data_IF_389094869816
#
_entry.id   IF_389094869816
#
_cell.length_a   1.000
_cell.length_b   1.000
_cell.length_c   1.000
_cell.angle_alpha   90.00
_cell.angle_beta   90.00
_cell.angle_gamma   90.00
#
_symmetry.space_group_name_H-M   'P 1'
#
loop_
_entity.id
_entity.type
_entity.pdbx_description
1 polymer ?
#
# COMPACT_ATOMS: atom_id res chain seq x y z
N UNK A 1 9.19 -6.61 15.30
CA UNK A 1 9.06 -6.46 13.60
C UNK A 1 10.36 -5.55 13.45
N UNK A 2 11.15 -5.83 12.69
CA UNK A 2 12.35 -5.04 12.11
C UNK A 2 11.90 -4.59 10.64
N UNK A 3 12.12 -3.33 10.63
CA UNK A 3 12.03 -2.12 9.76
C UNK A 3 12.78 -2.36 8.33
N UNK A 4 12.39 -3.24 7.67
CA UNK A 4 13.42 -4.05 6.82
C UNK A 4 13.94 -2.68 5.72
N UNK A 5 13.62 -1.43 6.23
CA UNK A 5 13.72 -0.66 4.84
C UNK A 5 14.89 0.23 5.52
N UNK A 6 15.17 0.30 6.47
CA UNK A 6 16.01 1.20 7.20
C UNK A 6 17.39 0.74 6.72
N UNK A 7 18.62 1.01 5.55
CA UNK A 7 19.36 1.12 5.40
C UNK A 7 19.91 1.75 6.80
N UNK A 8 21.71 1.20 6.73
CA UNK A 8 22.21 1.34 7.73
C UNK A 8 22.23 3.08 7.30
N UNK A 9 22.07 4.36 8.64
CA UNK A 9 21.82 5.21 8.67
C UNK A 9 22.72 5.96 8.29
N UNK A 10 22.74 7.26 7.61
CA UNK A 10 23.95 8.28 7.04
C UNK A 10 25.17 8.32 8.09
N UNK A 11 26.19 8.82 7.86
CA UNK A 11 27.02 9.23 8.85
C UNK A 11 26.80 9.94 9.84
N UNK A 12 27.07 10.24 10.77
CA UNK A 12 26.46 11.53 11.90
C UNK A 12 26.56 12.64 11.66
N UNK A 13 27.37 13.05 11.12
CA UNK A 13 27.99 14.31 10.38
C UNK A 13 27.00 14.67 8.93
N UNK A 14 26.39 16.13 8.74
CA UNK A 14 26.10 16.32 7.40
C UNK A 14 27.03 16.43 6.05
N UNK A 15 26.83 16.18 5.33
CA UNK A 15 28.29 16.52 4.43
C UNK A 15 27.95 17.81 4.13
N UNK A 16 26.83 18.07 3.62
CA UNK A 16 26.69 19.63 3.66
C UNK A 16 26.74 20.88 4.14
N UNK A 17 26.48 20.93 5.35
CA UNK A 17 26.57 21.76 6.78
C UNK A 17 27.68 21.35 7.38
N UNK A 18 28.33 20.31 7.62
CA UNK A 18 29.09 19.81 8.92
C UNK A 18 28.51 19.62 10.18
N UNK A 19 27.33 19.54 10.36
CA UNK A 19 26.63 19.71 11.27
C UNK A 19 26.36 18.05 12.05
N UNK A 20 26.17 17.91 13.49
CA UNK A 20 25.66 16.72 13.73
C UNK A 20 24.59 16.45 13.39
N UNK A 21 23.98 15.38 13.13
CA UNK A 21 22.59 14.98 12.70
C UNK A 21 22.05 14.13 13.98
N UNK A 22 20.58 14.92 14.16
CA UNK A 22 19.47 14.49 15.26
C UNK A 22 19.44 12.95 14.99
N UNK A 23 19.31 12.28 15.94
CA UNK A 23 19.15 10.48 15.97
C UNK A 23 18.06 9.93 14.50
N UNK A 24 16.69 10.75 14.07
CA UNK A 24 15.38 11.07 13.00
C UNK A 24 16.54 11.41 11.98
N UNK A 25 17.27 12.42 11.62
CA UNK A 25 18.12 13.02 10.30
C UNK A 25 19.03 11.85 10.00
N UNK A 26 19.31 10.92 10.35
CA UNK A 26 20.07 9.48 9.98
C UNK A 26 19.03 8.80 9.07
N UNK A 27 17.89 8.39 10.00
CA UNK A 27 16.70 7.16 8.85
C UNK A 27 16.14 8.23 7.80
N UNK A 28 16.19 7.38 6.86
CA UNK A 28 15.77 7.73 5.71
C UNK A 28 14.31 6.38 4.91
N UNK A 29 13.75 6.61 3.80
CA UNK A 29 13.32 5.57 3.37
C UNK A 29 13.36 5.62 2.09
N UNK A 30 14.17 4.65 1.29
CA UNK A 30 14.28 4.39 -0.32
C UNK A 30 13.65 3.55 -0.89
N UNK A 31 13.17 4.08 -2.29
CA UNK A 31 12.04 3.52 -2.96
C UNK A 31 12.72 1.90 -2.68
N UNK A 32 11.50 1.44 -2.95
CA UNK A 32 12.01 -0.69 -3.12
C UNK A 32 12.42 -0.76 -4.15
N UNK A 33 11.29 -0.22 -5.04
CA UNK A 33 11.47 -0.63 -6.84
C UNK A 33 12.94 -0.24 -7.28
N UNK A 34 13.71 0.78 -6.93
CA UNK A 34 14.62 1.68 -7.23
C UNK A 34 15.69 0.44 -6.78
N UNK A 35 15.84 0.19 -5.16
CA UNK A 35 16.44 -0.56 -4.39
C UNK A 35 16.81 -2.04 -4.95
N UNK A 36 16.04 -2.92 -5.67
CA UNK A 36 15.47 -3.71 -6.47
C UNK A 36 15.80 -4.25 -7.26
N UNK A 37 15.31 -3.54 -8.22
CA UNK A 37 15.76 -3.18 -9.61
C UNK A 37 16.71 -2.73 -10.38
N UNK A 38 16.62 -1.05 -9.69
CA UNK A 38 17.61 -0.07 -10.03
C UNK A 38 17.38 0.69 -11.00
N UNK A 39 17.90 1.67 -11.90
CA UNK A 39 17.32 2.99 -12.50
C UNK A 39 16.32 2.46 -13.48
N UNK A 40 16.43 1.24 -14.14
CA UNK A 40 15.64 1.06 -15.51
C UNK A 40 14.00 1.02 -14.70
N UNK A 41 13.88 0.39 -13.63
CA UNK A 41 12.26 0.33 -13.12
C UNK A 41 11.64 1.84 -12.22
N UNK A 42 12.76 2.48 -11.69
CA UNK A 42 12.46 3.79 -11.03
C UNK A 42 13.80 4.75 -10.80
N UNK A 43 13.23 5.86 -10.35
CA UNK A 43 14.28 6.93 -10.45
C UNK A 43 14.84 6.61 -8.90
N UNK A 44 15.85 6.77 -8.18
CA UNK A 44 16.84 7.30 -7.69
C UNK A 44 15.89 8.10 -6.91
N UNK A 45 14.75 7.66 -5.62
CA UNK A 45 14.06 8.34 -4.89
C UNK A 45 13.96 8.28 -3.06
N UNK A 46 14.02 8.93 -2.36
CA UNK A 46 14.00 8.95 -0.93
C UNK A 46 13.36 9.88 -0.34
N UNK A 47 13.10 9.63 1.03
CA UNK A 47 12.20 11.05 1.62
C UNK A 47 12.80 10.44 3.21
N UNK A 48 13.30 11.47 3.65
CA UNK A 48 13.70 11.45 4.87
C UNK A 48 12.94 11.42 6.04
N UNK A 49 13.32 10.74 6.83
CA UNK A 49 12.12 10.68 7.77
C UNK A 49 11.54 11.39 8.76
N UNK A 50 12.66 12.74 9.23
CA UNK A 50 12.20 13.86 8.97
C UNK A 50 10.98 14.60 8.18
N UNK A 51 11.27 14.66 7.15
CA UNK A 51 9.83 15.10 6.47
C UNK A 51 8.70 14.44 6.54
N UNK A 52 8.32 13.12 6.22
CA UNK A 52 7.45 11.92 6.73
C UNK A 52 7.10 12.71 8.36
N UNK A 53 7.82 12.55 9.38
CA UNK A 53 7.41 12.98 10.44
C UNK A 53 6.57 14.05 10.64
N UNK A 54 7.10 15.33 10.15
CA UNK A 54 6.79 16.86 9.72
C UNK A 54 5.93 16.72 9.77
N UNK A 55 5.42 16.34 8.23
CA UNK A 55 4.31 16.22 7.33
C UNK A 55 2.79 15.32 8.15
N UNK A 56 3.28 14.11 8.55
CA UNK A 56 2.30 13.35 9.84
C UNK A 56 1.98 14.37 10.74
N UNK A 57 3.16 14.62 11.75
CA UNK A 57 2.76 15.51 12.95
C UNK A 57 1.27 16.77 12.16
N UNK A 58 2.13 17.49 11.05
CA UNK A 58 1.09 18.59 10.58
C UNK A 58 -0.23 18.59 10.52
N UNK A 59 -0.41 17.32 9.70
CA UNK A 59 -2.02 16.67 9.41
C UNK A 59 -2.56 16.08 10.79
N UNK A 60 -1.92 15.56 11.72
CA UNK A 60 -2.36 15.36 13.36
C UNK A 60 -2.90 16.24 13.71
N UNK A 61 -2.25 17.70 14.00
CA UNK A 61 -2.84 18.78 14.50
C UNK A 61 -3.73 19.40 13.59
N UNK A 62 -4.16 19.58 12.09
CA UNK A 62 -5.22 19.86 11.20
C UNK A 62 -6.34 19.36 11.74
N UNK A 63 -5.60 18.14 11.80
CA UNK A 63 -7.37 16.77 12.08
C UNK A 63 -7.81 17.49 13.65
N UNK A 64 -6.74 17.71 14.43
CA UNK A 64 -7.16 17.91 15.92
C UNK A 64 -7.74 19.35 16.46
N UNK A 65 -7.60 20.11 15.27
CA UNK A 65 -8.15 21.28 15.29
C UNK A 65 -9.71 21.72 14.77
N UNK A 66 -9.65 20.47 13.88
CA UNK A 66 -10.62 20.79 13.21
C UNK A 66 -11.82 19.71 14.36
N UNK A 67 -11.55 19.16 14.82
CA UNK A 67 -11.75 17.84 15.76
C UNK A 67 -12.21 18.79 17.05
N UNK A 68 -11.10 19.89 17.69
CA UNK A 68 -11.54 20.96 19.12
C UNK A 68 -12.68 21.87 18.60
N UNK A 69 -12.93 21.51 16.92
CA UNK A 69 -13.42 23.47 16.89
C UNK A 69 -15.31 22.70 16.76
N UNK A 70 -15.41 21.27 16.26
CA UNK A 70 -17.01 20.84 16.24
C UNK A 70 -16.56 19.15 16.05
N UNK A 71 -16.67 18.11 17.08
CA UNK A 71 -16.31 16.88 17.25
C UNK A 71 -17.74 16.42 16.90
N UNK A 72 -18.63 16.56 16.73
CA UNK A 72 -19.77 15.91 16.15
C UNK A 72 -19.87 15.58 15.09
N UNK A 73 -19.59 16.78 14.05
CA UNK A 73 -19.44 17.09 12.68
C UNK A 73 -18.04 16.44 12.29
N UNK A 74 -16.67 16.42 13.17
CA UNK A 74 -15.73 15.83 12.85
C UNK A 74 -16.01 14.34 12.54
N UNK A 75 -16.88 13.53 14.24
CA UNK A 75 -17.17 12.21 14.10
C UNK A 75 -18.36 11.54 12.92
N UNK A 76 -18.91 12.25 12.42
CA UNK A 76 -20.37 12.43 11.41
C UNK A 76 -19.73 12.05 10.07
N UNK A 77 -18.36 12.77 9.51
CA UNK A 77 -17.49 13.25 8.72
C UNK A 77 -16.90 11.73 8.63
N UNK A 78 -16.05 11.42 9.61
CA UNK A 78 -15.37 10.89 9.54
C UNK A 78 -16.30 8.96 9.43
N UNK A 79 -16.82 9.02 10.07
CA UNK A 79 -17.86 7.72 10.21
C UNK A 79 -18.28 7.43 8.37
N UNK A 80 -18.87 8.56 8.21
CA UNK A 80 -19.42 8.45 6.85
C UNK A 80 -18.69 8.19 5.43
N UNK A 81 -17.02 8.68 5.91
CA UNK A 81 -16.20 8.35 4.77
C UNK A 81 -15.37 6.78 4.92
N UNK A 82 -15.62 6.15 6.50
CA UNK A 82 -14.93 5.27 6.85
C UNK A 82 -16.52 3.85 5.88
N UNK A 83 -17.95 4.42 6.51
CA UNK A 83 -18.75 3.84 5.70
C UNK A 83 -18.81 3.05 4.03
N UNK A 84 -18.73 4.61 3.56
CA UNK A 84 -18.26 4.34 2.13
C UNK A 84 -17.61 3.77 1.46
N UNK A 85 -15.86 3.73 2.01
CA UNK A 85 -14.55 3.32 1.89
C UNK A 85 -15.32 1.45 2.12
N UNK A 86 -15.30 0.93 3.49
CA UNK A 86 -16.21 -0.14 3.61
C UNK A 86 -17.10 -0.68 2.51
N UNK A 87 -18.01 0.14 2.14
CA UNK A 87 -19.07 -0.39 0.97
C UNK A 87 -18.19 -0.88 -0.44
N UNK A 88 -17.38 0.34 -0.63
CA UNK A 88 -16.72 0.20 -1.95
C UNK A 88 -15.65 -1.01 -1.70
N UNK A 89 -15.35 -1.26 -0.68
CA UNK A 89 -14.03 -2.77 -0.51
C UNK A 89 -14.76 -4.06 -0.52
N UNK A 90 -16.35 -3.71 0.00
CA UNK A 90 -16.78 -4.82 0.02
C UNK A 90 -17.61 -5.35 -1.44
N UNK A 91 -17.90 -3.87 -2.34
CA UNK A 91 -18.45 -4.21 -3.75
C UNK A 91 -17.43 -4.71 -4.57
N UNK A 92 -15.91 -3.97 -4.12
CA UNK A 92 -14.48 -4.54 -5.46
C UNK A 92 -14.61 -6.02 -4.71
N UNK A 93 -14.52 -6.29 -3.67
CA UNK A 93 -14.46 -7.97 -3.13
C UNK A 93 -15.42 -8.78 -3.95
N UNK A 94 -16.32 -8.37 -3.76
CA UNK A 94 -17.64 -9.47 -4.27
C UNK A 94 -17.40 -9.24 -6.01
N UNK A 95 -17.39 -8.18 -6.41
CA UNK A 95 -17.20 -8.66 -8.08
C UNK A 95 -16.25 -9.66 -8.48
N UNK A 96 -15.25 -9.50 -7.21
CA UNK A 96 -13.67 -10.26 -7.61
C UNK A 96 -14.15 -11.58 -7.31
N UNK A 97 -14.96 -12.19 -6.10
CA UNK A 97 -15.75 -13.34 -6.37
C UNK A 97 -16.47 -13.91 -6.87
N UNK A 98 -17.60 -13.17 -7.80
CA UNK A 98 -17.94 -13.48 -9.32
C UNK A 98 -16.91 -14.03 -9.80
N UNK A 99 -16.30 -13.04 -10.22
CA UNK A 99 -15.56 -13.02 -11.39
C UNK A 99 -14.84 -14.61 -11.66
N UNK A 100 -13.88 -14.35 -10.15
CA UNK A 100 -13.22 -15.78 -9.91
C UNK A 100 -14.18 -17.34 -10.18
N UNK A 101 -15.54 -17.09 -9.43
CA UNK A 101 -16.56 -18.31 -9.68
C UNK A 101 -16.79 -18.39 -10.90
N UNK A 102 -17.47 -17.54 -11.51
CA UNK A 102 -17.79 -17.61 -13.22
C UNK A 102 -16.17 -18.39 -13.85
N UNK A 103 -14.93 -17.89 -13.62
CA UNK A 103 -14.02 -18.70 -14.29
C UNK A 103 -13.91 -20.01 -13.61
N UNK A 104 -13.77 -20.25 -12.36
CA UNK A 104 -13.63 -21.67 -12.18
C UNK A 104 -15.09 -22.82 -12.44
N UNK A 105 -15.92 -22.07 -12.91
CA UNK A 105 -17.05 -23.04 -13.91
C UNK A 105 -16.86 -22.73 -15.22
N UNK A 106 -16.32 -22.43 -15.91
CA UNK A 106 -15.67 -22.44 -16.93
C UNK A 106 -14.79 -23.39 -17.49
N UNK A 107 -13.66 -23.16 -16.51
CA UNK A 107 -12.86 -24.31 -15.80
C UNK A 107 -13.54 -25.97 -15.90
N UNK A 108 -14.23 -25.58 -15.26
CA UNK A 108 -15.07 -26.78 -14.62
C UNK A 108 -15.19 -27.60 -15.99
N UNK A 109 -16.35 -26.93 -16.61
CA UNK A 109 -17.00 -27.14 -17.99
C UNK A 109 -16.16 -27.90 -18.84
N UNK A 110 -15.08 -26.52 -19.06
CA UNK A 110 -13.51 -27.37 -19.86
C UNK A 110 -13.29 -28.36 -19.80
N UNK A 111 -13.12 -28.79 -18.54
CA UNK A 111 -12.11 -30.45 -17.89
C UNK A 111 -13.45 -31.03 -18.28
N UNK A 112 -14.73 -31.09 -17.97
CA UNK A 112 -15.63 -32.04 -18.44
C UNK A 112 -15.63 -32.77 -19.65
N UNK A 113 -15.47 -31.55 -20.53
CA UNK A 113 -15.87 -31.59 -21.94
C UNK A 113 -14.54 -32.40 -22.91
N UNK A 114 -13.68 -32.26 -21.87
CA UNK A 114 -12.19 -33.00 -22.39
C UNK A 114 -12.24 -34.50 -21.82
N UNK A 115 -12.59 -34.59 -20.61
CA UNK A 115 -13.17 -36.47 -20.49
C UNK A 115 -14.03 -37.28 -21.37
N UNK A 116 -15.15 -36.32 -21.64
CA UNK A 116 -15.92 -36.40 -22.34
C UNK A 116 -15.59 -37.06 -23.77
N UNK A 117 -14.34 -35.94 -24.29
CA UNK A 117 -13.88 -36.44 -25.39
C UNK A 117 -12.79 -37.20 -25.60
N UNK A 118 -12.03 -37.58 -24.21
CA UNK A 118 -11.10 -38.71 -24.31
C UNK A 118 -12.17 -40.04 -23.89
N UNK A 119 -12.94 -39.81 -23.69
CA UNK A 119 -13.92 -41.06 -23.29
C UNK A 119 -14.80 -41.93 -24.81
N UNK A 120 -15.06 -40.96 -25.60
CA UNK A 120 -14.85 -41.17 -26.82
C UNK A 120 -14.12 -41.41 -28.30
N UNK A 121 -12.88 -41.30 -27.31
CA UNK A 121 -11.83 -41.48 -28.53
C UNK A 121 -11.42 -40.38 -29.34
N UNK A 122 -11.70 -39.15 -29.45
CA UNK A 122 -11.79 -37.95 -30.01
C UNK A 122 -9.98 -37.11 -29.87
N UNK A 123 -9.63 -37.39 -28.67
CA UNK A 123 -8.74 -37.22 -27.85
C UNK A 123 -8.21 -38.83 -27.31
N UNK A 124 -6.95 -39.03 -27.99
CA UNK A 124 -5.78 -40.06 -27.59
C UNK A 124 -4.62 -39.72 -26.70
#
# INVERSE_FOLDING_TARGET
MQVRYEKVGRTGKNRFTGEQREPIDKAYYICQTYNRLGKNACTSHKIEARDLYNLVLKDIQELAKTALKDADAFYQRLSSRMERRYLLDASQTQKECQRLESRNREIDEVFLSLYTDKAKGILT
#
